data_IF_806523561053
#
_entry.id   IF_806523561053
#
_cell.length_a   1.000
_cell.length_b   1.000
_cell.length_c   1.000
_cell.angle_alpha   90.00
_cell.angle_beta   90.00
_cell.angle_gamma   90.00
#
_symmetry.space_group_name_H-M   'P 1'
#
loop_
_entity.id
_entity.type
_entity.pdbx_description
1 polymer ?
#
# COMPACT_ATOMS: atom_id res chain seq x y z
N UNK A 1 79.61 15.78 19.18
CA UNK A 1 79.42 14.60 19.76
C UNK A 1 77.64 14.33 19.53
N UNK A 2 76.74 13.76 19.08
CA UNK A 2 77.32 13.00 17.76
C UNK A 2 75.72 12.94 16.79
N UNK A 3 76.14 12.79 15.30
CA UNK A 3 74.91 12.59 14.37
C UNK A 3 74.50 11.16 14.42
N UNK A 4 73.20 11.10 14.39
CA UNK A 4 72.66 9.92 13.78
C UNK A 4 71.36 10.17 12.78
N UNK A 5 71.27 9.54 11.62
CA UNK A 5 70.36 10.07 10.28
C UNK A 5 69.54 9.04 10.43
N UNK A 6 68.34 8.60 9.64
CA UNK A 6 67.99 8.19 9.13
C UNK A 6 66.44 7.69 10.56
N UNK A 7 65.19 7.20 9.64
CA UNK A 7 64.71 6.73 8.18
C UNK A 7 63.37 7.26 8.46
N UNK A 8 62.73 8.16 7.20
CA UNK A 8 61.36 8.25 6.43
C UNK A 8 60.91 7.27 6.51
N UNK A 9 59.52 6.72 7.01
CA UNK A 9 58.65 6.26 6.82
C UNK A 9 57.25 6.76 5.97
N UNK A 10 56.94 6.71 5.00
CA UNK A 10 55.46 7.31 4.80
C UNK A 10 54.77 6.06 4.75
N UNK A 11 53.61 6.43 5.43
CA UNK A 11 52.30 5.46 5.53
C UNK A 11 51.16 6.27 5.08
N UNK A 12 50.90 5.99 3.40
CA UNK A 12 50.00 6.72 3.34
C UNK A 12 48.66 5.21 3.56
N UNK A 13 47.83 6.12 4.38
CA UNK A 13 46.72 5.40 5.10
C UNK A 13 45.48 6.15 3.41
N UNK A 14 45.47 5.25 2.65
CA UNK A 14 44.43 5.93 1.95
C UNK A 14 43.02 5.09 2.04
N UNK A 15 42.36 5.46 3.05
CA UNK A 15 40.90 5.25 3.50
C UNK A 15 39.75 5.03 1.74
N UNK A 16 39.58 3.86 1.75
CA UNK A 16 38.96 3.43 0.95
C UNK A 16 37.32 3.45 1.43
N UNK A 17 36.96 5.12 1.09
CA UNK A 17 35.23 5.09 1.65
C UNK A 17 34.51 4.23 0.33
N UNK A 18 34.32 2.88 0.82
CA UNK A 18 33.66 1.99 0.36
C UNK A 18 31.97 2.51 0.26
N UNK A 19 31.27 2.90 -0.82
CA UNK A 19 30.50 3.44 -1.14
C UNK A 19 29.25 2.40 -0.84
N UNK A 20 29.35 2.13 0.36
CA UNK A 20 28.08 1.18 0.59
C UNK A 20 26.58 1.98 -0.64
N UNK A 21 26.26 1.59 -1.75
CA UNK A 21 25.46 2.07 -2.48
C UNK A 21 24.01 1.33 -1.43
N UNK A 22 22.86 2.10 -1.56
CA UNK A 22 22.09 1.44 -0.88
C UNK A 22 21.22 0.77 -1.29
N UNK A 23 21.54 -0.84 -0.81
CA UNK A 23 21.11 -1.82 -1.23
C UNK A 23 19.73 -2.13 -1.99
N UNK A 24 19.28 -2.12 -2.95
CA UNK A 24 17.72 -2.00 -3.06
C UNK A 24 17.27 -2.88 -2.64
N UNK A 25 16.93 -2.60 -1.73
CA UNK A 25 16.26 -3.91 -0.15
C UNK A 25 14.74 -4.38 -1.73
N UNK A 26 15.24 -5.63 -1.74
CA UNK A 26 14.57 -6.64 -2.89
C UNK A 26 12.96 -6.67 -2.54
N UNK A 27 12.07 -5.85 -2.80
CA UNK A 27 10.95 -5.28 -2.24
C UNK A 27 9.70 -6.58 -2.68
N UNK A 28 9.56 -7.29 -1.75
CA UNK A 28 8.75 -8.73 -2.20
C UNK A 28 6.94 -8.30 -2.11
N UNK A 29 6.51 -8.94 -3.45
CA UNK A 29 5.10 -8.62 -3.26
C UNK A 29 4.92 -10.00 -2.50
N UNK A 30 3.50 -9.70 -1.37
CA UNK A 30 3.11 -10.05 -0.67
C UNK A 30 2.05 -10.56 -0.93
N UNK A 31 1.69 -11.95 -1.01
CA UNK A 31 0.14 -12.12 -1.22
C UNK A 31 -0.74 -12.91 0.03
N UNK A 32 -1.52 -11.49 0.93
CA UNK A 32 -2.00 -11.80 2.23
C UNK A 32 -3.18 -12.88 1.51
N UNK A 33 -3.63 -13.64 2.84
CA UNK A 33 -4.67 -14.58 2.94
C UNK A 33 -5.84 -14.26 3.71
N UNK A 34 -6.82 -14.65 3.61
CA UNK A 34 -8.29 -14.62 4.12
C UNK A 34 -8.70 -13.40 4.39
N UNK A 35 -9.16 -12.51 5.48
CA UNK A 35 -10.17 -11.47 5.05
C UNK A 35 -9.36 -10.53 6.31
N UNK A 36 -8.44 -9.59 5.95
CA UNK A 36 -8.43 -7.93 6.78
C UNK A 36 -8.76 -7.09 6.63
N UNK A 37 -8.96 -6.43 7.76
CA UNK A 37 -9.05 -4.85 7.93
C UNK A 37 -7.69 -3.88 6.69
N UNK A 38 -7.72 -2.83 6.08
CA UNK A 38 -6.79 -2.00 5.22
C UNK A 38 -6.32 -1.06 5.92
N UNK A 39 -5.32 -0.57 7.01
CA UNK A 39 -5.83 0.48 7.88
C UNK A 39 -4.43 1.64 7.31
N UNK A 40 -4.51 3.03 6.83
CA UNK A 40 -3.79 4.18 6.34
C UNK A 40 -3.05 4.58 7.58
N UNK A 41 -1.64 4.51 7.45
CA UNK A 41 -0.53 5.01 8.29
C UNK A 41 -1.15 6.24 8.70
N UNK A 42 -0.80 6.96 7.77
CA UNK A 42 -1.16 8.54 8.42
C UNK A 42 -2.15 8.95 8.78
N UNK A 43 -3.49 8.75 8.74
CA UNK A 43 -4.86 8.62 9.25
C UNK A 43 -5.07 7.80 10.19
N UNK A 44 -4.46 6.37 10.37
CA UNK A 44 -5.31 6.01 10.86
C UNK A 44 -6.50 4.75 11.37
N UNK A 45 -6.89 5.88 10.07
CA UNK A 45 -8.55 5.17 9.54
C UNK A 45 -8.27 3.77 8.42
N UNK A 46 -9.57 3.49 8.48
CA UNK A 46 -9.41 1.74 7.44
C UNK A 46 -10.23 2.16 6.17
N UNK A 47 -9.86 1.30 5.14
CA UNK A 47 -11.10 1.68 3.86
C UNK A 47 -12.45 0.81 3.90
N UNK A 48 -13.37 1.56 3.57
CA UNK A 48 -14.41 0.92 3.44
C UNK A 48 -14.83 1.55 1.73
N UNK A 49 -16.06 1.02 1.22
CA UNK A 49 -16.83 1.54 0.41
C UNK A 49 -17.69 3.04 1.29
N UNK A 50 -17.84 4.39 0.55
CA UNK A 50 -18.47 5.02 0.88
C UNK A 50 -19.59 4.84 1.57
N UNK A 51 -20.39 5.39 2.78
CA UNK A 51 -22.01 5.23 3.38
C UNK A 51 -22.01 3.33 3.48
N UNK A 52 -21.09 2.35 3.31
CA UNK A 52 -21.78 1.32 3.01
C UNK A 52 -22.51 0.92 2.13
N UNK A 53 -22.37 2.23 0.77
CA UNK A 53 -23.19 1.76 -0.09
C UNK A 53 -23.24 0.87 -1.00
N UNK A 54 -23.86 -0.19 -1.87
CA UNK A 54 -23.93 -1.00 -2.58
C UNK A 54 -23.81 -0.79 -4.26
N UNK A 55 -23.69 0.87 -4.47
CA UNK A 55 -24.15 0.99 -5.83
C UNK A 55 -22.41 0.74 -6.54
N UNK A 56 -22.43 0.42 -8.19
CA UNK A 56 -21.31 0.42 -8.49
C UNK A 56 -20.68 2.21 -8.90
N UNK A 57 -19.45 2.08 -9.00
CA UNK A 57 -19.04 3.44 -8.31
C UNK A 57 -18.91 4.25 -7.41
N UNK A 58 -19.00 3.74 -6.44
CA UNK A 58 -19.43 4.58 -4.67
C UNK A 58 -17.40 4.56 -4.48
N UNK A 59 -17.26 5.57 -4.34
CA UNK A 59 -15.89 5.62 -3.46
C UNK A 59 -15.44 5.00 -2.80
N UNK A 60 -14.34 4.70 -2.78
CA UNK A 60 -13.48 3.71 -1.34
C UNK A 60 -12.69 5.25 -0.67
N UNK A 61 -13.09 5.27 0.70
CA UNK A 61 -12.71 5.85 1.29
C UNK A 61 -12.16 6.02 2.74
N UNK A 62 -11.89 6.34 3.60
CA UNK A 62 -11.28 6.04 5.13
C UNK A 62 -12.40 6.28 5.94
N UNK A 63 -12.82 5.69 6.97
CA UNK A 63 -13.20 5.55 7.99
C UNK A 63 -13.15 5.40 9.57
N UNK A 64 -13.28 5.26 10.63
CA UNK A 64 -12.86 4.89 11.92
C UNK A 64 -13.12 3.44 11.85
N UNK A 65 -12.09 2.50 12.79
CA UNK A 65 -12.67 1.52 12.86
C UNK A 65 -13.65 1.35 13.57
N UNK A 66 -14.25 0.04 12.69
CA UNK A 66 -15.65 -0.42 13.38
C UNK A 66 -15.44 -2.29 13.17
N UNK A 67 -15.99 -2.42 13.90
CA UNK A 67 -16.77 -4.23 13.52
C UNK A 67 -17.61 -4.39 12.80
N UNK A 68 -17.94 -3.85 11.53
CA UNK A 68 -18.65 -4.23 10.23
C UNK A 68 -17.83 -4.79 9.69
N UNK A 69 -19.08 -5.54 8.80
CA UNK A 69 -18.56 -6.25 7.60
C UNK A 69 -17.97 -5.24 5.95
N UNK A 70 -18.13 -3.97 5.99
CA UNK A 70 -17.83 -3.42 5.55
C UNK A 70 -16.34 -2.34 5.32
N UNK A 71 -15.95 -2.95 6.24
CA UNK A 71 -14.69 -2.53 6.46
C UNK A 71 -13.52 -4.01 6.55
N UNK A 72 -14.19 -5.14 6.17
CA UNK A 72 -13.90 -6.60 6.02
C UNK A 72 -13.14 -7.04 4.21
N UNK A 73 -11.87 -6.60 3.91
CA UNK A 73 -11.75 -7.24 2.73
C UNK A 73 -11.73 -8.26 2.82
N UNK A 74 -11.75 -9.53 2.12
CA UNK A 74 -11.39 -10.53 1.64
C UNK A 74 -10.49 -10.76 0.43
N UNK A 75 -9.10 -11.19 0.82
CA UNK A 75 -8.26 -11.42 -0.48
C UNK A 75 -8.30 -12.94 -1.61
N UNK A 76 -8.39 -12.08 -2.64
CA UNK A 76 -8.97 -13.38 -3.25
C UNK A 76 -7.14 -13.55 -4.00
N UNK A 77 -6.67 -14.51 -4.54
CA UNK A 77 -5.48 -14.97 -5.34
C UNK A 77 -6.16 -14.23 -6.69
N UNK A 78 -4.93 -13.47 -6.87
CA UNK A 78 -4.46 -13.86 -8.81
C UNK A 78 -3.64 -13.94 -9.38
N UNK A 79 -2.96 -13.76 -10.37
CA UNK A 79 -2.28 -14.79 -11.00
C UNK A 79 -0.67 -14.21 -10.48
N UNK A 80 -0.21 -12.56 -9.86
CA UNK A 80 0.48 -11.55 -9.51
C UNK A 80 0.29 -11.69 -8.00
N UNK A 81 -0.25 -11.25 -7.69
CA UNK A 81 -1.05 -10.67 -6.87
C UNK A 81 -2.20 -11.48 -5.76
N UNK A 82 -3.30 -9.97 -5.72
CA UNK A 82 -4.35 -10.46 -4.58
C UNK A 82 -5.64 -9.62 -5.32
N UNK A 83 -6.75 -9.69 -5.29
CA UNK A 83 -8.04 -8.98 -5.51
C UNK A 83 -8.61 -8.67 -4.00
N UNK A 84 -9.21 -7.15 -4.17
CA UNK A 84 -9.73 -7.15 -2.68
C UNK A 84 -11.37 -7.22 -2.82
N UNK A 85 -11.86 -7.93 -2.65
CA UNK A 85 -13.70 -8.16 -2.36
C UNK A 85 -13.93 -7.34 -0.80
N UNK A 86 -14.16 -6.48 -1.10
CA UNK A 86 -15.37 -6.24 -0.16
C UNK A 86 -16.43 -7.21 0.79
N UNK A 87 -16.45 -7.44 2.10
CA UNK A 87 -17.68 -8.55 2.50
C UNK A 87 -18.73 -8.24 3.04
N UNK A 88 -19.01 -6.94 2.64
CA UNK A 88 -20.61 -6.51 2.84
C UNK A 88 -21.03 -6.52 1.31
N UNK A 89 -20.30 -5.75 0.19
CA UNK A 89 -21.07 -5.47 -1.22
C UNK A 89 -20.53 -6.36 -1.85
N UNK A 90 -19.65 -7.29 -1.42
CA UNK A 90 -19.16 -8.32 -2.51
C UNK A 90 -18.05 -7.78 -4.09
N UNK A 91 -18.53 -6.60 -3.84
CA UNK A 91 -16.92 -5.94 -5.04
C UNK A 91 -15.89 -5.25 -4.86
N UNK A 92 -15.53 -5.46 -5.63
CA UNK A 92 -14.00 -5.17 -5.94
C UNK A 92 -13.96 -3.30 -6.49
N UNK A 93 -12.53 -3.74 -6.69
CA UNK A 93 -12.04 -1.91 -6.83
C UNK A 93 -11.83 -1.32 -8.31
N UNK A 94 -12.43 -0.60 -8.78
CA UNK A 94 -12.03 0.06 -10.18
C UNK A 94 -11.02 1.27 -9.70
N UNK A 95 -10.51 1.61 -10.76
CA UNK A 95 -9.58 3.02 -10.45
C UNK A 95 -10.46 3.93 -12.45
N UNK A 96 -11.68 5.29 -11.67
CA UNK A 96 -11.58 6.04 -12.15
C UNK A 96 -11.03 7.19 -12.70
N UNK A 97 -11.48 7.70 -13.90
CA UNK A 97 -10.46 9.07 -13.89
C UNK A 97 -11.98 9.98 -13.68
N UNK A 98 -11.30 11.06 -12.46
CA UNK A 98 -12.51 11.99 -12.18
C UNK A 98 -11.72 13.34 -12.44
N UNK A 99 -12.10 14.50 -12.91
CA UNK A 99 -11.43 15.71 -13.09
C UNK A 99 -10.18 15.36 -13.18
N UNK A 100 -9.58 14.89 -13.60
CA UNK A 100 -7.84 14.20 -14.03
C UNK A 100 -7.17 13.25 -12.70
N UNK A 101 -8.39 13.21 -11.54
CA UNK A 101 -7.71 12.30 -11.04
C UNK A 101 -8.36 10.65 -10.87
N UNK A 102 -7.48 9.76 -10.44
CA UNK A 102 -7.43 8.77 -10.83
C UNK A 102 -8.29 8.35 -8.99
N UNK A 103 -9.46 8.42 -9.00
CA UNK A 103 -10.19 7.79 -8.07
C UNK A 103 -10.07 6.76 -8.14
N UNK A 104 -10.11 5.73 -6.82
CA UNK A 104 -10.54 4.09 -6.28
C UNK A 104 -11.87 4.14 -6.09
N UNK A 105 -12.84 3.07 -6.95
CA UNK A 105 -14.19 3.47 -6.33
C UNK A 105 -14.37 1.65 -6.59
N UNK A 106 -15.95 1.48 -6.26
CA UNK A 106 -16.09 0.08 -6.27
C UNK A 106 -16.85 -0.84 -8.03
N UNK A 107 -16.64 -2.06 -8.27
CA UNK A 107 -17.49 -2.40 -9.11
C UNK A 107 -17.89 -3.67 -8.74
N UNK A 108 -18.59 -4.36 -9.71
CA UNK A 108 -19.31 -6.15 -9.13
C UNK A 108 -17.69 -7.07 -9.45
N UNK A 109 -17.48 -7.79 -8.60
CA UNK A 109 -16.44 -8.64 -8.68
C UNK A 109 -17.01 -9.60 -9.53
N UNK A 110 -16.40 -9.95 -11.02
CA UNK A 110 -16.65 -11.10 -11.81
C UNK A 110 -15.21 -11.87 -11.65
N UNK A 111 -15.47 -13.04 -12.06
CA UNK A 111 -14.29 -13.82 -12.34
C UNK A 111 -13.33 -13.55 -13.70
N UNK A 112 -13.91 -13.18 -15.06
CA UNK A 112 -13.45 -12.59 -16.09
C UNK A 112 -12.64 -11.20 -15.62
N UNK A 113 -12.73 -10.57 -15.14
CA UNK A 113 -12.21 -9.24 -14.54
C UNK A 113 -11.37 -9.18 -13.43
N UNK A 114 -10.96 -10.35 -12.07
CA UNK A 114 -10.10 -10.65 -11.29
C UNK A 114 -8.44 -10.35 -11.48
N UNK A 115 -7.99 -11.03 -12.78
CA UNK A 115 -6.23 -10.25 -13.40
C UNK A 115 -6.64 -9.23 -13.56
N UNK A 116 -7.47 -8.23 -13.58
CA UNK A 116 -7.57 -6.64 -13.93
C UNK A 116 -7.73 -5.75 -12.70
N UNK A 117 -8.46 -6.25 -11.92
CA UNK A 117 -8.36 -6.04 -10.58
C UNK A 117 -7.37 -6.28 -9.66
N UNK A 118 -5.81 -7.27 -9.78
CA UNK A 118 -5.04 -7.39 -9.04
C UNK A 118 -3.98 -6.24 -8.75
N UNK A 119 -4.01 -6.27 -7.34
CA UNK A 119 -3.14 -5.29 -6.58
C UNK A 119 -2.12 -6.04 -5.96
N UNK A 120 -1.27 -5.12 -5.86
CA UNK A 120 0.32 -5.94 -5.17
C UNK A 120 1.05 -5.18 -3.96
N UNK A 121 0.41 -5.92 -2.61
CA UNK A 121 1.12 -5.67 -1.81
C UNK A 121 2.82 -5.69 -1.13
N UNK A 122 3.60 -4.68 -1.76
CA UNK A 122 4.62 -4.97 -1.53
C UNK A 122 5.15 -3.98 -0.48
N UNK A 123 6.11 -5.08 1.03
CA UNK A 123 6.60 -4.74 1.76
C UNK A 123 7.05 -3.86 2.08
N UNK A 124 7.45 -2.24 2.65
CA UNK A 124 7.77 -1.64 2.68
C UNK A 124 8.91 -1.20 3.72
N UNK A 125 8.06 -1.90 5.15
CA UNK A 125 8.54 -1.74 6.28
C UNK A 125 7.97 -2.88 6.95
N UNK A 126 8.56 -3.19 8.06
CA UNK A 126 7.92 -4.38 9.08
C UNK A 126 6.51 -4.20 9.35
N UNK A 127 5.20 -4.73 8.62
CA UNK A 127 3.79 -4.52 8.68
C UNK A 127 3.30 -3.61 7.88
N UNK A 128 3.75 -3.20 6.90
CA UNK A 128 3.50 -2.30 6.09
C UNK A 128 4.16 -2.22 4.70
N UNK A 129 2.92 -2.19 3.95
CA UNK A 129 2.86 -1.85 2.46
C UNK A 129 2.37 -0.68 1.56
N UNK A 130 2.94 -0.47 0.70
CA UNK A 130 2.72 0.34 -0.71
C UNK A 130 1.59 -0.96 -1.45
N UNK A 131 -0.02 -0.59 -1.59
CA UNK A 131 -0.32 -1.29 -2.67
C UNK A 131 -0.74 -0.57 -4.16
N UNK A 132 0.42 -1.37 -5.06
CA UNK A 132 0.26 -1.34 -6.19
C UNK A 132 -0.68 -1.48 -6.85
N UNK A 133 -1.52 -0.57 -8.26
CA UNK A 133 -2.45 -1.01 -8.83
C UNK A 133 -2.56 -1.90 -10.13
N UNK A 134 -2.58 -2.84 -10.34
CA UNK A 134 -2.05 -3.64 -11.97
C UNK A 134 -2.63 -2.67 -13.50
N UNK A 135 -1.82 -2.83 -14.21
CA UNK A 135 -1.59 -1.71 -15.10
C UNK A 135 -1.43 -0.20 -15.21
N UNK A 136 -1.38 -0.05 -13.76
CA UNK A 136 -0.40 1.58 -13.88
C UNK A 136 0.32 1.56 -12.99
N UNK A 137 1.14 3.03 -13.09
CA UNK A 137 2.17 3.05 -12.20
C UNK A 137 2.13 3.92 -11.05
N UNK A 138 1.19 3.43 -10.44
CA UNK A 138 0.38 4.25 -9.14
C UNK A 138 0.38 3.14 -8.05
N UNK A 139 0.49 3.87 -6.87
CA UNK A 139 0.09 3.17 -5.65
C UNK A 139 -1.27 3.76 -5.03
N UNK A 140 -1.72 3.10 -4.01
CA UNK A 140 -3.55 3.69 -3.50
C UNK A 140 -2.32 5.10 -2.52
N UNK A 141 -3.45 6.06 -2.22
CA UNK A 141 -2.71 6.98 -1.50
C UNK A 141 -4.26 7.48 -0.89
N UNK A 142 -4.00 7.99 0.29
CA UNK A 142 -5.00 8.47 0.77
C UNK A 142 -5.01 9.50 0.79
N UNK A 143 -5.89 10.54 0.38
CA UNK A 143 -6.15 12.15 0.12
C UNK A 143 -7.12 12.62 0.89
N UNK A 144 -6.90 13.47 1.68
CA UNK A 144 -8.26 14.74 2.44
C UNK A 144 -8.21 16.01 1.41
N UNK A 145 -9.65 15.43 0.64
CA UNK A 145 -10.12 17.22 -0.09
C UNK A 145 -10.36 17.90 1.13
N UNK A 146 -9.70 18.49 1.44
CA UNK A 146 -9.23 19.87 1.98
C UNK A 146 -10.37 19.93 3.75
N UNK A 147 -10.20 18.71 4.48
CA UNK A 147 -10.74 18.68 5.66
C UNK A 147 -11.88 18.91 6.00
N UNK A 148 -13.12 18.73 5.51
CA UNK A 148 -14.62 19.12 5.28
C UNK A 148 -15.52 17.58 4.63
N UNK A 149 -14.24 16.67 3.87
CA UNK A 149 -15.44 15.66 3.60
C UNK A 149 -14.36 14.07 3.99
N UNK A 150 -14.85 13.54 3.17
CA UNK A 150 -14.18 12.05 2.84
C UNK A 150 -12.96 12.28 2.43
N UNK A 151 -11.96 11.11 3.58
CA UNK A 151 -10.92 11.13 3.05
C UNK A 151 -10.79 10.03 2.57
N UNK A 152 -10.46 10.38 0.80
CA UNK A 152 -10.58 9.25 -0.35
C UNK A 152 -9.47 8.58 -0.97
N UNK A 153 -9.32 7.48 -1.33
CA UNK A 153 -8.55 6.85 -1.93
C UNK A 153 -8.69 6.92 -3.19
N UNK A 154 -7.29 7.35 -3.90
CA UNK A 154 -6.57 7.60 -5.16
C UNK A 154 -5.74 7.03 -5.74
N UNK A 155 -5.49 6.97 -6.50
CA UNK A 155 -4.00 6.08 -7.26
C UNK A 155 -2.59 7.19 -8.12
N UNK A 156 -1.94 7.71 -7.04
CA UNK A 156 -0.78 8.62 -7.28
C UNK A 156 0.69 7.80 -7.47
N UNK A 157 1.65 8.67 -8.11
CA UNK A 157 2.89 8.03 -7.91
C UNK A 157 3.57 7.87 -6.55
N UNK A 158 4.50 6.61 -6.43
CA UNK A 158 4.91 6.12 -4.97
C UNK A 158 5.84 7.54 -4.73
N UNK A 159 6.02 7.90 -3.43
CA UNK A 159 6.55 9.13 -2.66
C UNK A 159 6.93 8.70 -1.02
N UNK A 160 6.91 7.52 -1.14
CA UNK A 160 7.17 6.98 0.38
C UNK A 160 6.56 7.86 1.86
N UNK A 161 5.22 8.38 1.40
CA UNK A 161 4.83 9.00 2.20
C UNK A 161 3.54 8.42 3.40
N UNK A 162 3.14 8.88 4.57
CA UNK A 162 2.60 7.85 5.18
C UNK A 162 1.22 7.92 4.86
N UNK A 163 0.45 8.65 3.89
CA UNK A 163 -0.09 8.66 3.22
C UNK A 163 -0.66 7.51 2.22
N UNK A 164 0.36 6.83 1.65
CA UNK A 164 0.69 5.66 0.64
C UNK A 164 1.23 4.59 1.40
N UNK A 165 1.19 4.55 2.80
CA UNK A 165 1.28 3.29 3.78
C UNK A 165 0.64 2.75 4.09
N UNK A 166 0.32 1.04 4.41
CA UNK A 166 -0.99 0.62 4.46
C UNK A 166 -0.67 -0.70 5.29
N UNK A 167 -1.19 -0.66 6.17
CA UNK A 167 -1.32 -1.86 7.24
C UNK A 167 -2.46 -3.05 7.46
N UNK A 168 -2.23 -4.19 7.37
CA UNK A 168 -3.08 -5.24 7.51
C UNK A 168 -3.85 -5.32 8.88
N UNK A 169 -5.06 -5.18 9.17
CA UNK A 169 -5.46 -5.55 10.74
C UNK A 169 -6.19 -7.16 10.49
N UNK A 170 -5.94 -7.69 12.15
CA UNK A 170 -6.54 -8.80 12.12
C UNK A 170 -7.96 -8.40 12.29
N UNK A 171 -9.05 -8.91 11.68
CA UNK A 171 -10.45 -9.10 11.94
C UNK A 171 -10.98 -9.94 12.71
N UNK A 172 -12.25 -9.57 13.75
CA UNK A 172 -12.89 -10.62 14.68
C UNK A 172 -12.91 -11.87 13.68
N UNK A 173 -13.14 -12.84 14.11
CA UNK A 173 -13.53 -14.54 13.56
C UNK A 173 -14.52 -14.53 12.83
N UNK A 174 -15.54 -13.85 13.09
CA UNK A 174 -17.11 -13.67 12.09
C UNK A 174 -16.70 -12.99 11.06
N UNK A 175 -15.18 -12.31 10.14
CA UNK A 175 -15.17 -12.07 9.15
C UNK A 175 -14.46 -12.93 8.44
N UNK A 176 -13.90 -13.45 8.67
CA UNK A 176 -13.01 -14.83 8.77
C UNK A 176 -13.06 -15.89 8.24
N UNK A 177 -13.93 -16.49 8.36
CA UNK A 177 -14.68 -17.66 7.70
C UNK A 177 -15.61 -17.88 6.44
#
# INVERSE_FOLDING_TARGET
MGRMNFALMIVLALQMVAGGSPSAANSSVVQPQGSHGVRNEQYGLMLRPRDASNKDGEPIVLYPYETWKCMAWKFESAQDGVRLVNYFTSKSFEVQAVGGTSVVAQKPATPEAREKETMHFVAVEAGLYKIEVQGGAGVLTAVDSDGRGDIRVVVQPWKQTAAQKWQLVDLPDHFTA
#
